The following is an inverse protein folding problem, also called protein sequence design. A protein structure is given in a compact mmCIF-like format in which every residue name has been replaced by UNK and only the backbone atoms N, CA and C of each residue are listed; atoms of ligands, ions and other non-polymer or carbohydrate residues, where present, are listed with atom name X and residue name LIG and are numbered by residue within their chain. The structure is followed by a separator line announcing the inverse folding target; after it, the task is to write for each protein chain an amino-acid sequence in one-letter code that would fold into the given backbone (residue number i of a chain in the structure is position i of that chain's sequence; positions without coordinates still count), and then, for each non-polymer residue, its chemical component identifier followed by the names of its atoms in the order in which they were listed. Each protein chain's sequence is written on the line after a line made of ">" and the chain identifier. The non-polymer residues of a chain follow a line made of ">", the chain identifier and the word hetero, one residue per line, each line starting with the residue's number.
data_IF_227852868533
#
_entry.id   IF_227852868533
#
_cell.length_a   1.000
_cell.length_b   1.000
_cell.length_c   1.000
_cell.angle_alpha   90.00
_cell.angle_beta   90.00
_cell.angle_gamma   90.00
#
_symmetry.space_group_name_H-M   'P 1'
#
loop_
_entity.id
_entity.type
_entity.pdbx_description
1 polymer ?
#
# COMPACT_ATOMS: atom_id res chain seq x y z
N UNK A 1 9.11 14.73 -1.68
CA UNK A 1 8.27 16.14 -1.78
C UNK A 1 8.87 16.74 -2.62
N UNK A 2 9.85 17.23 -2.69
CA UNK A 2 10.66 18.52 -3.30
C UNK A 2 10.37 18.32 -4.80
N UNK A 3 10.46 16.72 -5.35
CA UNK A 3 10.53 16.47 -6.86
C UNK A 3 9.10 16.50 -7.22
N UNK A 4 8.13 16.21 -6.60
CA UNK A 4 6.85 16.06 -7.30
C UNK A 4 6.20 17.46 -6.90
N UNK A 5 6.53 18.10 -6.10
CA UNK A 5 5.93 19.78 -6.16
C UNK A 5 6.43 20.35 -7.05
N UNK A 6 7.89 20.52 -7.45
CA UNK A 6 8.38 21.06 -8.62
C UNK A 6 7.77 20.53 -9.67
N UNK A 7 7.25 19.54 -9.35
CA UNK A 7 6.16 18.59 -10.97
C UNK A 7 4.89 18.97 -11.27
N UNK A 8 4.08 20.32 -10.14
CA UNK A 8 3.15 20.27 -9.98
C UNK A 8 1.92 19.55 -8.78
N UNK A 9 2.72 18.55 -8.82
CA UNK A 9 1.52 17.77 -8.04
C UNK A 9 1.97 17.59 -6.34
N UNK A 10 0.53 18.06 -5.93
CA UNK A 10 0.55 18.58 -4.57
C UNK A 10 0.17 17.90 -3.64
N UNK A 11 -0.56 16.28 -4.05
CA UNK A 11 -1.23 15.48 -3.13
C UNK A 11 -1.06 14.25 -3.65
N UNK A 12 -0.71 13.28 -3.01
CA UNK A 12 -0.61 11.90 -4.08
C UNK A 12 -0.85 10.62 -2.52
N UNK A 13 -0.48 9.66 -3.18
CA UNK A 13 -0.91 8.56 -2.40
C UNK A 13 0.34 7.60 -2.61
N UNK A 14 1.03 7.24 -1.53
CA UNK A 14 2.03 6.68 -1.28
C UNK A 14 1.73 4.92 -1.51
N UNK A 15 2.37 4.49 -2.73
CA UNK A 15 1.98 3.11 -2.95
C UNK A 15 3.00 2.41 -2.20
N UNK A 16 2.73 1.49 -1.85
CA UNK A 16 3.15 0.04 -1.67
C UNK A 16 3.11 -1.51 -2.51
N UNK A 17 4.41 -1.90 -2.76
CA UNK A 17 4.36 -2.57 -3.99
C UNK A 17 4.58 -4.24 -2.96
N UNK A 18 4.08 -5.37 -3.56
CA UNK A 18 3.84 -6.02 -3.04
C UNK A 18 5.66 -6.55 -2.20
N UNK A 19 6.07 -7.24 -1.55
CA UNK A 19 7.18 -7.89 -0.44
C UNK A 19 6.48 -8.39 1.03
N UNK A 20 7.25 -9.03 1.36
CA UNK A 20 6.89 -9.94 2.52
C UNK A 20 5.75 -9.05 3.49
N UNK A 21 5.09 -9.18 4.53
CA UNK A 21 4.13 -9.22 4.91
C UNK A 21 4.48 -7.49 5.76
N UNK A 22 5.64 -8.40 6.78
CA UNK A 22 6.57 -7.72 7.59
C UNK A 22 6.82 -6.46 7.23
N UNK A 23 7.58 -5.97 5.92
CA UNK A 23 8.17 -5.11 4.92
C UNK A 23 7.41 -4.22 4.94
N UNK A 24 5.81 -4.65 4.17
CA UNK A 24 4.97 -3.97 3.89
C UNK A 24 4.17 -2.61 5.42
N UNK A 25 4.09 -3.74 6.29
CA UNK A 25 3.84 -3.41 8.01
C UNK A 25 4.52 -2.09 8.30
N UNK A 26 5.59 -2.69 7.95
CA UNK A 26 7.41 -1.56 8.38
C UNK A 26 7.10 -0.43 7.03
N UNK A 27 6.93 -0.76 6.21
CA UNK A 27 6.59 0.72 5.74
C UNK A 27 4.94 1.78 5.49
N UNK A 28 4.34 0.96 6.01
CA UNK A 28 3.05 1.45 6.46
C UNK A 28 2.88 2.73 7.68
N UNK A 29 3.23 1.95 8.97
CA UNK A 29 4.22 2.58 10.29
C UNK A 29 4.92 3.68 9.62
N UNK A 30 6.32 3.54 8.69
CA UNK A 30 6.99 4.65 8.29
C UNK A 30 6.43 6.31 7.27
N UNK A 31 5.14 5.66 7.04
CA UNK A 31 3.78 6.23 6.28
C UNK A 31 3.51 7.30 7.38
N UNK A 32 2.85 6.41 8.03
CA UNK A 32 2.22 7.50 9.44
C UNK A 32 3.33 7.72 9.89
N UNK A 33 4.24 7.47 10.33
CA UNK A 33 4.92 8.46 11.10
C UNK A 33 5.43 9.46 10.64
N UNK A 34 5.85 9.58 9.25
CA UNK A 34 6.27 10.81 8.62
C UNK A 34 4.94 11.71 8.74
N UNK A 35 4.08 11.56 8.50
CA UNK A 35 2.95 12.39 8.47
C UNK A 35 2.48 12.94 9.90
N UNK A 36 2.85 12.07 10.83
CA UNK A 36 2.74 12.89 12.24
C UNK A 36 4.00 13.75 12.11
N UNK A 37 4.85 13.65 11.92
CA UNK A 37 5.93 14.66 12.31
C UNK A 37 6.03 15.67 11.66
N UNK A 38 5.36 15.38 10.68
CA UNK A 38 5.48 16.83 9.54
C UNK A 38 4.06 17.30 8.64
N UNK A 39 3.49 18.54 9.15
CA UNK A 39 2.61 18.45 8.60
C UNK A 39 2.78 19.12 6.97
N UNK A 40 3.82 19.46 6.13
CA UNK A 40 3.85 18.76 4.79
C UNK A 40 3.70 18.10 4.03
N UNK A 41 4.73 16.71 4.77
CA UNK A 41 4.20 15.64 4.54
C UNK A 41 2.55 15.02 4.99
N UNK A 42 2.02 15.22 5.81
CA UNK A 42 0.69 14.98 5.78
C UNK A 42 -0.61 16.24 4.76
N UNK A 43 -0.04 16.86 4.42
CA UNK A 43 -0.67 17.54 3.69
C UNK A 43 -0.37 16.79 2.16
N UNK A 44 0.30 16.52 1.61
CA UNK A 44 1.12 16.05 0.21
C UNK A 44 0.79 14.95 0.50
N UNK A 45 0.89 13.78 1.38
CA UNK A 45 0.56 12.56 1.55
C UNK A 45 -0.89 11.74 1.89
N UNK A 46 -1.92 12.10 0.99
CA UNK A 46 -2.93 12.13 1.33
C UNK A 46 -3.39 10.39 1.75
N UNK A 47 -2.55 9.38 1.33
CA UNK A 47 -2.75 8.02 2.00
C UNK A 47 -1.97 7.10 1.10
N UNK A 48 -2.24 5.76 1.20
CA UNK A 48 -1.32 4.89 0.70
C UNK A 48 -2.19 4.03 -0.18
N UNK A 49 -1.46 3.55 -1.14
CA UNK A 49 -2.04 2.81 -2.12
C UNK A 49 -1.58 1.03 -2.13
N UNK A 50 -2.42 0.48 -2.28
CA UNK A 50 -1.39 -1.16 -2.27
C UNK A 50 -1.35 -1.52 -3.90
N UNK A 51 -0.40 -1.88 -4.12
CA UNK A 51 -0.28 -2.36 -5.55
C UNK A 51 0.07 -4.00 -4.98
N UNK A 52 -0.40 -5.01 -4.74
CA UNK A 52 -0.43 -6.32 -4.52
C UNK A 52 -0.60 -6.04 -2.88
N UNK A 53 -0.12 -7.29 -2.63
CA UNK A 53 0.31 -9.06 -2.83
C UNK A 53 -0.75 -9.77 -3.81
N UNK A 54 -2.31 -9.30 -3.89
CA UNK A 54 -3.08 -9.97 -4.04
C UNK A 54 -3.87 -9.57 -5.61
N UNK A 55 -2.12 -9.71 -6.53
CA UNK A 55 -2.62 -9.38 -8.11
C UNK A 55 -2.66 -10.92 -8.93
N UNK A 56 -2.90 -10.97 -10.45
CA UNK A 56 -3.36 -12.10 -10.63
C UNK A 56 -2.00 -12.79 -10.67
N UNK A 57 -1.86 -14.49 -10.75
CA UNK A 57 -0.49 -15.13 -10.88
C UNK A 57 -0.46 -14.87 -12.26
N UNK A 58 -1.11 -14.88 -13.22
CA UNK A 58 -1.18 -14.71 -15.39
C UNK A 58 0.26 -14.03 -15.60
N UNK A 59 1.05 -14.98 -15.96
CA UNK A 59 1.96 -14.47 -16.90
C UNK A 59 1.14 -12.90 -17.39
N UNK A 60 1.76 -11.30 -17.46
CA UNK A 60 1.11 -10.91 -17.90
C UNK A 60 0.89 -9.33 -16.99
N UNK A 61 -0.25 -9.11 -16.05
CA UNK A 61 -0.61 -8.25 -15.29
C UNK A 61 0.30 -8.49 -13.79
N UNK A 62 1.27 -9.48 -13.82
CA UNK A 62 2.58 -8.99 -12.86
C UNK A 62 2.95 -8.25 -12.88
N UNK A 63 3.62 -7.59 -13.57
CA UNK A 63 4.50 -6.79 -13.96
C UNK A 63 5.99 -6.99 -13.48
N UNK A 64 6.47 -6.24 -12.85
CA UNK A 64 8.00 -6.36 -11.76
C UNK A 64 7.69 -6.73 -10.67
N UNK A 65 6.35 -7.63 -10.22
CA UNK A 65 6.22 -7.99 -8.94
C UNK A 65 6.98 -9.43 -8.85
N UNK A 66 8.14 -9.47 -7.96
CA UNK A 66 8.14 -11.05 -7.44
C UNK A 66 7.60 -11.85 -7.31
N UNK A 67 7.28 -12.80 -7.81
CA UNK A 67 6.43 -13.88 -7.99
C UNK A 67 6.39 -14.97 -6.88
N UNK A 68 7.57 -14.85 -5.51
CA UNK A 68 7.47 -15.37 -4.31
C UNK A 68 6.76 -14.50 -3.43
N UNK A 69 6.44 -13.14 -3.66
CA UNK A 69 6.00 -13.05 -2.55
C UNK A 69 4.00 -12.62 -2.89
N UNK A 70 3.19 -12.62 -4.27
CA UNK A 70 2.29 -13.10 -4.99
C UNK A 70 1.69 -13.74 -4.00
N UNK A 71 0.38 -13.94 -3.44
CA UNK A 71 -0.36 -14.35 -2.80
C UNK A 71 -2.15 -13.98 -3.27
N UNK A 72 -2.51 -15.03 -2.72
CA UNK A 72 -4.47 -15.25 -3.02
C UNK A 72 -4.87 -14.17 -2.07
N UNK A 73 -5.94 -13.06 -2.10
CA UNK A 73 -6.57 -12.28 -0.99
C UNK A 73 -6.43 -13.03 0.25
N UNK A 74 -6.40 -12.78 1.03
CA UNK A 74 -6.73 -12.85 2.52
C UNK A 74 -6.62 -11.51 3.69
N UNK A 75 -8.12 -11.64 3.91
CA UNK A 75 -8.88 -10.67 4.67
C UNK A 75 -8.40 -10.11 5.99
N UNK A 76 -7.65 -11.43 6.68
CA UNK A 76 -6.97 -11.11 7.86
C UNK A 76 -5.68 -10.02 7.75
N UNK A 77 -4.91 -10.75 6.75
CA UNK A 77 -4.20 -9.86 6.16
C UNK A 77 -4.20 -8.35 5.68
N UNK A 78 -5.11 -8.32 5.32
CA UNK A 78 -5.82 -6.84 4.75
C UNK A 78 -6.10 -6.01 6.18
N UNK A 79 -6.44 -6.43 6.94
CA UNK A 79 -7.00 -5.65 8.09
C UNK A 79 -5.77 -5.69 8.89
N UNK A 80 -4.58 -6.40 9.09
CA UNK A 80 -3.42 -5.85 9.55
C UNK A 80 -2.81 -5.11 9.02
N UNK A 81 -2.52 -4.93 7.34
CA UNK A 81 -1.79 -4.08 6.77
C UNK A 81 -2.65 -2.61 7.58
N UNK A 82 -4.07 -2.78 7.01
CA UNK A 82 -5.05 -1.36 7.22
C UNK A 82 -4.90 -0.93 8.62
N UNK A 83 -4.93 -2.17 9.95
CA UNK A 83 -4.34 -1.43 11.34
C UNK A 83 -3.15 -0.74 11.27
N UNK A 84 -2.47 -1.20 10.29
CA UNK A 84 -0.76 -0.63 10.81
C UNK A 84 -0.78 0.54 9.99
N UNK A 85 -1.42 0.65 8.87
CA UNK A 85 -1.80 1.93 8.13
C UNK A 85 -2.32 3.07 8.83
N UNK A 86 -2.92 3.11 9.75
CA UNK A 86 -4.13 3.45 11.02
C UNK A 86 -5.04 4.06 9.72
N UNK A 87 -5.84 3.41 9.37
CA UNK A 87 -6.41 3.72 8.10
C UNK A 87 -6.14 4.62 6.90
N UNK A 88 -5.21 4.58 6.80
CA UNK A 88 -4.72 4.71 5.60
C UNK A 88 -4.53 4.69 3.86
N UNK A 89 -4.99 3.54 3.91
CA UNK A 89 -5.01 2.66 2.60
C UNK A 89 -6.36 3.17 1.92
N UNK A 90 -5.93 3.68 0.65
CA UNK A 90 -7.47 4.71 0.20
C UNK A 90 -7.92 3.77 -0.72
N UNK A 91 -6.83 2.69 -1.52
CA UNK A 91 -7.08 2.04 -3.03
C UNK A 91 -5.73 0.87 -2.43
N UNK A 92 -6.51 -0.42 -3.23
CA UNK A 92 -5.80 -1.55 -2.79
C UNK A 92 -6.61 -2.30 -4.14
N UNK A 93 -5.80 -3.68 -4.73
CA UNK A 93 -6.17 -4.45 -5.47
C UNK A 93 -7.68 -4.85 -5.47
N UNK A 94 -8.64 -5.63 -6.15
CA UNK A 94 -9.44 -5.92 -6.13
C UNK A 94 -9.41 -7.29 -5.28
N UNK A 95 -10.17 -7.25 -4.11
CA UNK A 95 -9.74 -8.31 -3.17
C UNK A 95 -11.50 -9.16 -3.13
N UNK A 96 -11.35 -10.36 -3.74
CA UNK A 96 -12.48 -11.35 -3.78
C UNK A 96 -11.86 -12.74 -2.44
N UNK A 97 -12.44 -12.17 -1.90
CA UNK A 97 -12.31 -12.62 0.14
C UNK A 97 -12.96 -14.40 -0.46
N UNK A 98 -13.27 -15.54 -0.28
CA UNK A 98 -13.83 -16.29 -0.28
C UNK A 98 -14.35 -16.27 1.13
N UNK A 99 -16.03 -16.54 1.02
CA UNK A 99 -16.70 -16.20 2.49
C UNK A 99 -16.39 -17.57 3.52
N UNK A 100 -15.97 -17.17 4.17
CA UNK A 100 -15.85 -17.94 5.47
C UNK A 100 -17.59 -19.39 5.85
N UNK A 101 -17.09 -20.24 5.51
CA UNK A 101 -18.00 -21.20 5.18
C UNK A 101 -18.20 -21.41 7.02
#
# INVERSE_FOLDING_TARGET
>A
MRHLAAGGTTQHLATIVTRPHEHMVRNLKAIVRARQESALLRFAIHGAHLEGPWISLEDGPRGAHDPRYIRKPDFEEFQKLQDAAQGLIKKAPRLRFSQRS
#
